data_IF_343777959807
#
_entry.id   IF_343777959807
#
_cell.length_a   1.000
_cell.length_b   1.000
_cell.length_c   1.000
_cell.angle_alpha   90.00
_cell.angle_beta   90.00
_cell.angle_gamma   90.00
#
_symmetry.space_group_name_H-M   'P 1'
#
loop_
_entity.id
_entity.type
_entity.pdbx_description
1 polymer ?
#
# COMPACT_ATOMS: atom_id res chain seq x y z
N UNK A 1 -14.07 -1.46 -45.49
CA UNK A 1 -15.07 -1.98 -44.78
C UNK A 1 -14.67 -2.73 -43.49
N UNK A 2 -15.41 -2.42 -42.64
CA UNK A 2 -15.16 -2.29 -41.46
C UNK A 2 -14.92 -4.03 -40.62
N UNK A 3 -14.03 -4.53 -39.74
CA UNK A 3 -14.56 -3.85 -38.56
C UNK A 3 -13.48 -4.54 -37.44
N UNK A 4 -12.45 -3.07 -36.93
CA UNK A 4 -11.93 -2.93 -35.90
C UNK A 4 -12.62 -3.05 -34.57
N UNK A 5 -12.96 -3.40 -33.62
CA UNK A 5 -14.00 -3.70 -32.50
C UNK A 5 -15.22 -4.52 -32.16
N UNK A 6 -14.94 -5.59 -31.99
CA UNK A 6 -15.81 -6.30 -31.35
C UNK A 6 -14.68 -7.12 -29.90
N UNK A 7 -14.86 -6.86 -28.84
CA UNK A 7 -14.78 -7.76 -27.86
C UNK A 7 -14.76 -9.38 -28.14
N UNK A 8 -13.72 -9.56 -28.44
CA UNK A 8 -14.20 -11.22 -28.71
C UNK A 8 -13.64 -11.93 -26.71
N UNK A 9 -14.17 -12.71 -26.66
CA UNK A 9 -14.50 -13.29 -25.34
C UNK A 9 -13.40 -13.90 -24.71
N UNK A 10 -12.80 -12.75 -24.04
CA UNK A 10 -11.82 -12.72 -22.75
C UNK A 10 -11.04 -14.80 -22.69
N UNK A 11 -10.18 -15.14 -23.57
CA UNK A 11 -9.92 -16.79 -23.46
C UNK A 11 -9.94 -17.14 -21.69
N UNK A 12 -10.74 -17.73 -21.06
CA UNK A 12 -10.46 -18.22 -20.28
C UNK A 12 -9.63 -19.22 -19.30
N UNK A 13 -8.08 -18.99 -19.75
CA UNK A 13 -7.13 -19.81 -19.15
C UNK A 13 -7.10 -19.18 -18.08
N UNK A 14 -7.41 -19.54 -16.88
CA UNK A 14 -6.93 -19.40 -15.68
C UNK A 14 -5.44 -19.42 -15.75
N UNK A 15 -4.55 -18.15 -15.02
CA UNK A 15 -2.91 -18.78 -15.34
C UNK A 15 -2.94 -19.76 -14.65
N UNK A 16 -2.05 -20.40 -14.66
CA UNK A 16 -1.49 -21.56 -13.54
C UNK A 16 -0.38 -21.08 -13.05
N UNK A 17 -0.88 -20.96 -11.87
CA UNK A 17 0.74 -20.76 -11.24
C UNK A 17 1.71 -21.50 -12.01
N UNK A 18 3.04 -20.52 -11.52
CA UNK A 18 3.42 -19.22 -11.46
C UNK A 18 3.69 -18.56 -12.70
N UNK A 19 2.95 -18.97 -13.62
CA UNK A 19 2.91 -17.59 -14.55
C UNK A 19 2.25 -16.33 -14.57
N UNK A 20 1.51 -15.90 -13.21
CA UNK A 20 1.55 -14.73 -12.99
C UNK A 20 2.43 -14.42 -11.17
N UNK A 21 3.61 -15.17 -11.14
CA UNK A 21 4.63 -15.22 -9.67
C UNK A 21 3.44 -15.52 -8.66
N UNK A 22 3.61 -16.78 -8.46
CA UNK A 22 3.52 -17.02 -6.63
C UNK A 22 4.55 -16.24 -5.65
N UNK A 23 4.22 -15.09 -5.91
CA UNK A 23 5.08 -14.26 -4.95
C UNK A 23 4.80 -14.63 -3.56
N UNK A 24 5.70 -16.00 -2.76
CA UNK A 24 5.08 -15.89 -1.52
C UNK A 24 5.12 -15.12 -0.40
N UNK A 25 4.04 -14.84 -0.38
CA UNK A 25 3.21 -13.77 0.11
C UNK A 25 3.59 -13.31 1.63
N UNK A 26 4.04 -14.43 2.26
CA UNK A 26 4.51 -14.74 3.92
C UNK A 26 4.56 -15.74 4.00
N UNK A 27 4.54 -17.14 3.16
CA UNK A 27 4.47 -18.31 3.72
C UNK A 27 4.60 -18.82 4.84
N UNK A 28 5.94 -18.56 5.26
CA UNK A 28 6.12 -18.59 6.75
C UNK A 28 5.30 -17.87 8.26
N UNK A 29 4.23 -17.30 7.54
CA UNK A 29 3.59 -16.01 8.06
C UNK A 29 4.88 -15.29 8.97
N UNK A 30 5.55 -14.73 8.61
CA UNK A 30 7.19 -14.04 9.56
C UNK A 30 6.62 -12.83 10.13
N UNK A 31 5.71 -12.19 9.36
CA UNK A 31 5.22 -10.38 9.67
C UNK A 31 4.13 -11.02 10.56
N UNK A 32 3.59 -11.94 10.69
CA UNK A 32 1.46 -12.69 10.98
C UNK A 32 1.63 -11.93 12.60
N UNK A 33 2.14 -11.82 13.15
CA UNK A 33 2.10 -11.35 15.01
C UNK A 33 1.54 -9.71 14.43
N UNK A 34 2.72 -9.10 13.83
CA UNK A 34 2.21 -7.13 13.13
C UNK A 34 0.84 -7.68 12.20
N UNK A 35 0.45 -8.04 11.56
CA UNK A 35 -0.72 -8.15 10.98
C UNK A 35 -1.51 -8.24 11.61
N UNK A 36 -1.61 -9.03 12.67
CA UNK A 36 -2.85 -9.97 13.40
C UNK A 36 -3.40 -8.21 14.43
N UNK A 37 -1.88 -7.73 14.77
CA UNK A 37 -2.45 -6.45 15.35
C UNK A 37 -2.72 -5.29 14.71
N UNK A 38 -2.31 -5.03 14.06
CA UNK A 38 -3.05 -4.08 12.88
C UNK A 38 -4.69 -4.98 12.42
N UNK A 39 -4.79 -5.79 12.14
CA UNK A 39 -6.34 -6.41 11.89
C UNK A 39 -6.96 -6.11 13.51
N UNK A 40 -7.03 -6.34 14.43
CA UNK A 40 -7.22 -6.09 15.63
C UNK A 40 -7.70 -4.82 15.68
N UNK A 41 -6.66 -3.67 15.41
CA UNK A 41 -7.14 -2.54 15.40
C UNK A 41 -8.04 -2.09 14.58
N UNK A 42 -7.87 -2.25 13.47
CA UNK A 42 -9.13 -2.11 12.62
C UNK A 42 -10.45 -2.70 13.08
N UNK A 43 -10.42 -3.80 13.25
CA UNK A 43 -11.81 -4.06 14.04
C UNK A 43 -12.33 -3.70 14.89
N UNK A 44 -11.48 -2.92 16.01
CA UNK A 44 -12.27 -2.18 17.12
C UNK A 44 -12.71 -0.89 16.88
N UNK A 45 -11.81 -0.10 16.00
CA UNK A 45 -11.92 1.10 15.56
C UNK A 45 -12.92 1.00 14.22
N UNK A 46 -13.72 -0.46 14.08
CA UNK A 46 -14.73 -0.06 12.78
C UNK A 46 -14.44 0.41 11.37
N UNK A 47 -13.52 -0.14 10.97
CA UNK A 47 -12.58 0.32 9.92
C UNK A 47 -11.93 1.53 9.58
N UNK A 48 -12.21 2.79 10.78
CA UNK A 48 -12.03 3.90 10.71
C UNK A 48 -10.23 3.92 10.43
N UNK A 49 -9.46 4.63 9.58
CA UNK A 49 -8.34 5.26 9.87
C UNK A 49 -7.50 5.95 10.90
N UNK A 50 -7.80 5.53 11.99
CA UNK A 50 -6.86 6.05 13.34
C UNK A 50 -5.51 5.70 13.20
N UNK A 51 -5.09 6.71 13.63
CA UNK A 51 -3.27 6.73 13.95
C UNK A 51 -2.67 5.45 14.37
N UNK A 52 -3.41 5.49 15.34
CA UNK A 52 -2.94 3.89 16.44
C UNK A 52 -2.81 3.23 15.31
N UNK A 53 -4.32 2.54 14.15
CA UNK A 53 -3.99 1.60 13.36
C UNK A 53 -3.10 1.73 12.33
N UNK A 54 -2.65 3.03 11.90
CA UNK A 54 -1.63 3.55 11.02
C UNK A 54 -0.09 3.21 11.19
N UNK A 55 -0.03 3.26 12.90
CA UNK A 55 1.51 3.26 13.07
C UNK A 55 1.61 1.29 13.46
N UNK A 56 0.17 0.45 13.65
CA UNK A 56 0.40 -0.96 13.59
C UNK A 56 0.46 -1.38 11.79
N UNK A 57 -0.16 -0.62 11.22
CA UNK A 57 0.81 -0.70 9.86
C UNK A 57 1.88 -0.92 8.86
N UNK A 58 2.23 0.34 9.62
CA UNK A 58 3.61 0.72 9.60
C UNK A 58 4.61 0.03 10.41
N UNK A 59 4.42 -0.84 10.71
CA UNK A 59 4.87 -1.90 11.30
C UNK A 59 5.51 -2.95 10.83
N UNK A 60 3.83 -3.44 10.83
CA UNK A 60 3.49 -4.65 9.24
C UNK A 60 4.35 -4.74 8.05
N UNK A 61 4.27 -3.34 7.40
CA UNK A 61 5.01 -3.35 6.11
C UNK A 61 6.30 -3.33 6.38
N UNK A 62 6.84 -2.29 7.45
CA UNK A 62 8.64 -2.79 7.70
C UNK A 62 9.13 -3.88 8.06
N UNK A 63 8.14 -4.92 8.52
CA UNK A 63 8.56 -6.30 8.67
C UNK A 63 8.40 -7.20 7.14
N UNK A 64 7.52 -6.68 6.64
CA UNK A 64 7.88 -7.15 4.97
C UNK A 64 8.68 -6.88 4.08
N UNK A 65 9.31 -5.65 4.62
CA UNK A 65 10.66 -5.10 3.87
C UNK A 65 11.54 -5.53 4.41
N UNK A 66 12.07 -5.47 5.59
CA UNK A 66 13.48 -6.58 6.16
C UNK A 66 13.45 -7.76 5.71
N UNK A 67 12.01 -8.47 6.07
CA UNK A 67 12.40 -10.10 5.49
C UNK A 67 12.16 -10.23 3.66
N UNK A 68 12.64 -9.23 3.40
CA UNK A 68 12.30 -9.26 1.95
C UNK A 68 10.94 -9.96 1.26
N UNK A 69 10.08 -10.10 1.96
CA UNK A 69 8.87 -10.52 1.70
C UNK A 69 8.14 -9.33 0.55
N UNK A 70 8.98 -8.05 0.80
CA UNK A 70 7.73 -7.47 -0.31
C UNK A 70 9.33 -6.55 -0.84
N UNK A 71 9.53 -5.44 -1.45
CA UNK A 71 10.51 -4.71 -1.98
C UNK A 71 10.46 -3.04 -1.48
N UNK A 72 11.70 -2.90 -0.78
CA UNK A 72 11.62 -1.79 0.10
C UNK A 72 11.12 -0.66 -0.77
N UNK A 73 10.20 0.44 0.17
CA UNK A 73 10.01 1.50 -0.87
C UNK A 73 9.41 2.77 0.37
N UNK A 74 9.47 3.53 -0.07
CA UNK A 74 9.23 4.72 0.92
C UNK A 74 8.00 5.07 1.55
N UNK A 75 7.55 5.26 3.15
CA UNK A 75 6.12 5.26 3.40
C UNK A 75 5.11 6.05 2.88
N UNK A 76 5.92 7.17 2.22
CA UNK A 76 5.17 8.09 1.70
C UNK A 76 4.43 7.80 0.35
N UNK A 77 5.22 6.59 -0.51
CA UNK A 77 4.14 5.92 -1.27
C UNK A 77 3.13 4.72 -1.17
N UNK A 78 3.16 4.33 0.27
CA UNK A 78 2.33 3.64 0.88
C UNK A 78 1.05 4.18 1.51
N UNK A 79 1.05 5.66 1.40
CA UNK A 79 0.08 5.85 2.36
C UNK A 79 0.10 6.62 3.53
N UNK A 80 1.47 6.73 3.84
CA UNK A 80 2.09 7.23 5.14
C UNK A 80 2.71 8.28 4.69
N UNK A 81 1.93 9.40 4.13
CA UNK A 81 2.48 10.72 3.90
C UNK A 81 1.21 11.53 5.47
N UNK A 82 2.36 11.91 5.89
CA UNK A 82 2.38 12.81 7.15
C UNK A 82 1.54 14.14 6.94
N UNK A 83 0.31 14.47 7.67
CA UNK A 83 -0.50 15.70 7.21
C UNK A 83 1.11 16.56 7.34
N UNK A 84 0.28 17.55 6.13
CA UNK A 84 1.52 18.34 5.69
C UNK A 84 1.83 19.29 7.05
N UNK A 85 3.68 19.55 7.50
CA UNK A 85 3.86 20.34 7.94
C UNK A 85 3.13 21.58 8.11
N UNK A 86 2.64 22.50 9.11
CA UNK A 86 2.42 23.76 8.92
C UNK A 86 2.63 24.29 7.70
N UNK A 87 2.16 25.23 6.93
CA UNK A 87 2.88 26.30 5.95
C UNK A 87 3.09 27.12 6.77
N UNK A 88 4.85 27.22 6.40
CA UNK A 88 6.08 28.09 6.82
C UNK A 88 5.71 29.29 6.42
N UNK A 89 4.83 30.19 7.16
CA UNK A 89 4.18 31.61 7.04
C UNK A 89 5.63 32.38 6.84
N UNK A 90 6.11 32.53 5.30
CA UNK A 90 6.45 33.85 5.40
C UNK A 90 7.50 34.01 4.17
N UNK A 91 7.17 34.83 3.01
CA UNK A 91 6.44 36.46 3.65
C UNK A 91 6.27 36.63 2.09
N UNK A 92 4.95 37.46 1.77
CA UNK A 92 4.13 38.23 0.96
C UNK A 92 4.99 39.32 0.75
N UNK A 93 5.50 39.63 -0.58
CA UNK A 93 6.23 40.64 -0.92
C UNK A 93 7.62 40.46 -1.27
N UNK A 94 8.02 40.60 -2.61
CA UNK A 94 7.56 41.84 -3.34
C UNK A 94 7.99 41.74 -4.85
N UNK A 95 6.64 41.92 -5.40
CA UNK A 95 6.74 42.09 -7.55
C UNK A 95 7.60 43.36 -7.14
N UNK A 96 8.63 43.70 -7.93
CA UNK A 96 9.09 44.78 -8.37
C UNK A 96 10.48 44.61 -9.56
N UNK A 97 9.70 45.10 -10.67
CA UNK A 97 9.75 45.18 -12.17
C UNK A 97 10.50 43.84 -13.18
#
# INVERSE_FOLDING_TARGET
MSTFGSPGSLPTTKPTPPQRGSFPLDHDGECKKAMMSYLSCMKKVRGVNEDECRNLAKAYLTCRMDRNLMARDEFKNLGFAEPPAEPEKGVKGELRW
#
